data_IF_208198600902
#
_entry.id   IF_208198600902
#
_cell.length_a   1.000
_cell.length_b   1.000
_cell.length_c   1.000
_cell.angle_alpha   90.00
_cell.angle_beta   90.00
_cell.angle_gamma   90.00
#
_symmetry.space_group_name_H-M   'P 1'
#
loop_
_entity.id
_entity.type
_entity.pdbx_description
1 polymer ?
#
# COMPACT_ATOMS: atom_id res chain seq x y z
N UNK A 1 1.15 -1.92 1.84
CA UNK A 1 2.00 -2.61 0.52
C UNK A 1 2.84 -4.24 1.19
N UNK A 2 2.96 -4.35 2.53
CA UNK A 2 2.96 -5.97 2.59
C UNK A 2 1.76 -6.48 2.39
N UNK A 3 0.05 -5.89 2.71
CA UNK A 3 -1.04 -6.63 2.70
C UNK A 3 -0.64 -6.78 1.12
N UNK A 4 -0.61 -5.74 0.25
CA UNK A 4 -0.87 -5.66 -1.48
C UNK A 4 -0.06 -7.09 -1.77
N UNK A 5 1.13 -6.91 -1.61
CA UNK A 5 2.11 -8.22 -2.02
C UNK A 5 1.15 -9.41 -1.09
N UNK A 6 0.96 -9.74 -0.14
CA UNK A 6 0.06 -10.74 0.42
C UNK A 6 -1.16 -11.30 -0.93
N UNK A 7 -2.01 -10.41 -0.98
CA UNK A 7 -2.89 -10.57 -1.70
C UNK A 7 -2.61 -11.03 -3.37
N UNK A 8 -2.00 -10.34 -3.73
CA UNK A 8 -1.49 -11.25 -5.06
C UNK A 8 -0.86 -12.16 -4.91
N UNK A 9 0.27 -12.56 -3.95
CA UNK A 9 0.70 -13.92 -4.13
C UNK A 9 0.07 -14.82 -4.16
N UNK A 10 -1.64 -14.66 -3.39
CA UNK A 10 -2.65 -15.46 -2.88
C UNK A 10 -3.55 -15.41 -4.60
N UNK A 11 -3.75 -14.28 -5.15
CA UNK A 11 -4.49 -14.11 -6.56
C UNK A 11 -3.29 -13.96 -7.79
N UNK A 12 -2.45 -14.30 -7.98
CA UNK A 12 -1.61 -13.85 -9.32
C UNK A 12 -2.17 -14.07 -10.64
N UNK A 13 -3.39 -14.87 -10.72
CA UNK A 13 -3.84 -14.27 -11.90
C UNK A 13 -4.73 -13.69 -12.33
N UNK A 14 -5.36 -13.35 -10.60
CA UNK A 14 -6.72 -12.09 -11.05
C UNK A 14 -6.10 -10.86 -10.02
N UNK A 15 -4.76 -10.29 -10.10
CA UNK A 15 -4.20 -9.43 -9.65
C UNK A 15 -2.54 -8.74 -10.03
N UNK A 16 -2.71 -7.35 -10.17
CA UNK A 16 -1.77 -6.98 -10.92
C UNK A 16 -1.27 -5.68 -9.62
N UNK A 17 -0.21 -6.12 -8.87
CA UNK A 17 0.46 -4.85 -8.46
C UNK A 17 1.26 -4.15 -9.05
N UNK A 18 1.24 -2.32 -8.25
CA UNK A 18 2.23 -1.73 -9.46
C UNK A 18 2.51 -0.64 -8.22
N UNK A 19 3.81 -0.54 -7.95
CA UNK A 19 4.61 0.73 -7.21
C UNK A 19 4.83 1.71 -8.05
N UNK A 20 3.96 3.00 -7.55
CA UNK A 20 4.00 4.10 -8.04
C UNK A 20 5.56 4.86 -7.22
N UNK A 21 6.19 5.27 -7.63
CA UNK A 21 7.21 6.35 -7.60
C UNK A 21 7.53 7.77 -8.43
N UNK A 22 7.91 9.29 -8.01
CA UNK A 22 7.96 10.30 -8.24
C UNK A 22 8.40 10.11 -9.84
N UNK A 23 9.23 9.32 -10.20
CA UNK A 23 8.81 9.13 -12.03
C UNK A 23 8.26 8.74 -12.60
N UNK A 24 7.32 8.52 -12.03
CA UNK A 24 5.85 7.75 -12.81
C UNK A 24 4.79 9.26 -12.77
N UNK A 25 5.32 10.22 -12.93
CA UNK A 25 4.21 11.33 -12.72
C UNK A 25 3.05 11.52 -14.03
N UNK A 26 3.45 10.97 -15.59
CA UNK A 26 2.56 10.93 -16.27
C UNK A 26 1.55 9.78 -16.70
N UNK A 27 0.49 10.04 -17.40
CA UNK A 27 -0.41 8.70 -17.81
C UNK A 27 0.23 7.45 -18.74
N UNK A 28 1.56 8.11 -19.68
CA UNK A 28 1.86 7.03 -20.94
C UNK A 28 2.84 6.18 -19.97
N UNK A 29 3.55 7.15 -18.89
CA UNK A 29 4.76 5.82 -17.96
C UNK A 29 3.75 4.92 -17.16
N UNK A 30 2.55 5.23 -16.59
CA UNK A 30 2.00 4.81 -15.82
C UNK A 30 1.48 3.32 -16.60
N UNK A 31 0.71 3.57 -17.99
CA UNK A 31 0.31 2.95 -18.46
C UNK A 31 1.40 1.87 -19.21
N UNK A 32 2.90 2.27 -19.88
CA UNK A 32 3.86 1.54 -20.35
C UNK A 32 3.92 0.33 -18.84
N UNK A 33 3.81 0.71 -17.80
CA UNK A 33 4.47 0.14 -16.28
C UNK A 33 3.48 -1.06 -16.89
N UNK A 34 2.02 -0.48 -16.93
CA UNK A 34 0.84 -1.60 -16.97
C UNK A 34 0.64 -2.80 -17.95
N UNK A 35 0.81 -1.65 -19.11
CA UNK A 35 1.35 -2.72 -20.38
C UNK A 35 3.03 -4.16 -20.18
N UNK A 36 3.42 -3.13 -19.63
CA UNK A 36 4.96 -4.76 -19.41
C UNK A 36 4.38 -5.61 -18.49
N UNK A 37 3.30 -4.57 -17.36
CA UNK A 37 2.95 -6.21 -16.48
C UNK A 37 2.29 -7.29 -17.01
N UNK A 38 1.23 -6.63 -18.40
CA UNK A 38 0.55 -7.50 -18.76
C UNK A 38 1.17 -8.19 -19.89
N UNK A 39 2.82 -7.94 -20.37
CA UNK A 39 3.75 -8.47 -21.46
C UNK A 39 2.77 -7.71 -22.51
N UNK A 40 2.61 -6.52 -22.61
CA UNK A 40 2.58 -5.86 -23.88
C UNK A 40 3.96 -5.19 -24.50
N UNK A 41 3.90 -5.23 -26.09
CA UNK A 41 4.84 -4.43 -26.36
C UNK A 41 4.76 -2.56 -25.88
N UNK A 42 5.84 -1.86 -25.32
CA UNK A 42 5.80 -0.47 -25.16
C UNK A 42 5.94 0.25 -26.66
N UNK A 43 5.94 1.63 -26.42
CA UNK A 43 5.82 2.43 -27.01
C UNK A 43 5.38 3.26 -28.32
N UNK A 44 3.68 2.35 -27.38
CA UNK A 44 2.44 3.37 -28.35
C UNK A 44 1.79 4.25 -27.81
N UNK A 45 0.96 4.98 -28.64
CA UNK A 45 0.20 6.43 -27.80
C UNK A 45 -0.63 5.55 -27.08
N UNK A 46 -1.34 6.78 -26.11
CA UNK A 46 -2.07 6.57 -25.03
C UNK A 46 -3.05 5.75 -25.15
N UNK A 47 -3.59 5.94 -26.42
CA UNK A 47 -4.65 5.31 -26.68
C UNK A 47 -4.82 4.02 -27.46
N UNK A 48 -3.91 3.57 -28.30
CA UNK A 48 -3.31 2.24 -28.04
C UNK A 48 -2.76 1.57 -27.25
N UNK A 49 -2.20 1.75 -26.16
CA UNK A 49 -1.91 1.40 -24.79
C UNK A 49 -2.50 1.05 -23.95
N UNK A 50 -3.96 1.95 -24.01
CA UNK A 50 -5.53 1.76 -23.00
C UNK A 50 -6.20 0.68 -23.98
N UNK A 51 -5.94 0.78 -24.85
CA UNK A 51 -6.96 -0.59 -25.38
C UNK A 51 -6.40 -1.79 -25.67
N UNK A 52 -4.73 -1.58 -25.77
CA UNK A 52 -4.42 -3.26 -25.78
C UNK A 52 -4.54 -3.64 -24.11
N UNK A 53 -4.36 -2.54 -23.42
CA UNK A 53 -4.89 -3.12 -21.59
C UNK A 53 -5.66 -3.33 -21.67
N UNK A 54 -7.17 -3.16 -22.08
CA UNK A 54 -8.14 -3.71 -21.63
C UNK A 54 -8.69 -4.66 -22.36
N UNK A 55 -7.97 -5.05 -23.74
CA UNK A 55 -8.12 -6.27 -24.75
C UNK A 55 -7.30 -7.45 -23.52
N UNK A 56 -6.27 -7.13 -22.52
CA UNK A 56 -5.48 -8.31 -21.87
C UNK A 56 -6.07 -8.06 -20.53
N UNK A 57 -6.50 -7.28 -19.52
CA UNK A 57 -7.36 -7.61 -18.28
C UNK A 57 -8.83 -8.44 -18.22
N UNK A 58 -9.20 -9.09 -17.31
CA UNK A 58 -10.19 -9.96 -17.09
C UNK A 58 -11.19 -9.64 -16.47
N UNK A 59 -12.48 -10.43 -16.10
CA UNK A 59 -13.82 -9.86 -15.82
C UNK A 59 -13.15 -10.33 -14.04
N UNK A 60 -13.54 -9.80 -13.06
CA UNK A 60 -12.89 -9.95 -11.83
C UNK A 60 -11.60 -9.61 -11.53
N UNK A 61 -10.73 -8.98 -12.20
CA UNK A 61 -9.50 -8.62 -11.79
C UNK A 61 -9.65 -7.52 -11.45
N UNK A 62 -8.11 -7.62 -10.04
CA UNK A 62 -7.89 -6.59 -9.48
C UNK A 62 -6.83 -5.50 -9.83
N UNK A 63 -6.83 -4.23 -10.14
CA UNK A 63 -5.41 -3.83 -10.12
C UNK A 63 -5.09 -2.42 -8.93
N UNK A 64 -3.76 -2.71 -8.13
CA UNK A 64 -3.28 -2.09 -7.05
C UNK A 64 -2.35 -1.25 -7.13
N UNK A 65 -2.33 -0.12 -6.99
CA UNK A 65 -1.35 1.10 -7.37
C UNK A 65 -0.74 1.44 -5.97
N UNK A 66 -0.10 0.79 -4.87
CA UNK A 66 1.06 0.99 -3.95
C UNK A 66 1.98 2.32 -4.31
N UNK A 67 1.88 3.16 -3.29
CA UNK A 67 2.56 4.38 -3.19
C UNK A 67 1.79 5.99 -3.92
N UNK A 68 0.66 5.21 -4.10
CA UNK A 68 -0.68 6.68 -4.91
C UNK A 68 -0.56 7.99 -4.88
N UNK A 69 -0.27 8.27 -3.52
CA UNK A 69 0.55 9.65 -3.65
C UNK A 69 1.40 10.34 -4.80
N UNK A 70 1.76 9.64 -5.48
CA UNK A 70 2.64 10.13 -6.74
C UNK A 70 1.81 10.14 -7.56
N UNK A 71 0.47 9.55 -8.24
CA UNK A 71 -0.32 9.62 -9.19
C UNK A 71 -1.19 11.36 -9.30
N UNK A 72 -1.14 12.06 -10.39
CA UNK A 72 -1.96 13.04 -10.53
C UNK A 72 -3.30 12.56 -10.38
N UNK A 73 -4.10 13.54 -10.37
CA UNK A 73 -5.49 13.20 -10.75
C UNK A 73 -6.11 12.74 -12.27
N UNK A 74 -5.51 13.13 -13.35
CA UNK A 74 -5.74 13.07 -14.46
C UNK A 74 -5.61 11.55 -14.66
N UNK A 75 -4.15 10.81 -14.48
CA UNK A 75 -3.63 9.62 -14.32
C UNK A 75 -4.79 8.56 -13.45
N UNK A 76 -5.51 9.20 -12.62
CA UNK A 76 -5.71 8.28 -11.88
C UNK A 76 -7.74 8.02 -12.78
N UNK A 77 -8.03 9.30 -13.19
CA UNK A 77 -9.25 9.34 -13.93
C UNK A 77 -9.21 8.18 -15.06
N UNK A 78 -7.96 8.23 -15.85
CA UNK A 78 -7.31 7.50 -16.76
C UNK A 78 -7.56 5.74 -16.56
N UNK A 79 -6.75 6.15 -15.20
CA UNK A 79 -6.86 4.35 -14.70
C UNK A 79 -8.52 3.48 -13.91
N UNK A 80 -9.20 4.62 -13.82
CA UNK A 80 -10.88 4.55 -13.32
C UNK A 80 -11.17 4.28 -14.57
N UNK A 81 -10.99 4.82 -15.42
CA UNK A 81 -11.89 4.47 -17.07
C UNK A 81 -11.99 2.96 -17.47
N UNK A 82 -11.24 2.43 -17.11
CA UNK A 82 -10.89 0.82 -17.25
C UNK A 82 -12.03 -0.01 -16.33
N UNK A 83 -12.08 0.64 -15.04
CA UNK A 83 -13.27 -0.21 -14.44
C UNK A 83 -14.87 0.44 -15.29
N UNK A 84 -14.55 1.75 -15.52
CA UNK A 84 -16.38 1.81 -15.93
C UNK A 84 -16.03 1.21 -17.40
N UNK A 85 -15.54 1.11 -17.96
CA UNK A 85 -15.10 -0.06 -19.75
C UNK A 85 -15.80 -1.21 -19.35
N UNK A 86 -15.28 -2.02 -18.04
CA UNK A 86 -15.85 -3.31 -17.53
C UNK A 86 -16.96 -3.54 -17.26
N UNK A 87 -17.98 -2.27 -16.19
CA UNK A 87 -18.92 -1.97 -15.85
C UNK A 87 -19.93 -2.18 -17.09
N UNK A 88 -19.53 -1.50 -18.03
CA UNK A 88 -20.82 -1.18 -19.62
C UNK A 88 -20.67 -2.14 -20.00
N UNK A 89 -20.87 -2.97 -19.76
CA UNK A 89 -20.27 -4.49 -20.58
C UNK A 89 -21.13 -5.54 -19.32
N UNK A 90 -21.06 -5.44 -18.12
CA UNK A 90 -21.69 -5.72 -16.96
C UNK A 90 -20.68 -7.01 -16.03
N UNK A 91 -19.21 -6.16 -16.19
CA UNK A 91 -18.23 -7.16 -15.96
C UNK A 91 -17.30 -6.35 -14.60
N UNK A 92 -16.78 -6.87 -14.10
CA UNK A 92 -16.04 -6.06 -12.81
C UNK A 92 -14.48 -5.88 -13.29
N UNK A 93 -13.73 -5.14 -12.79
CA UNK A 93 -12.74 -4.71 -12.62
C UNK A 93 -12.18 -3.74 -11.39
N UNK A 94 -11.53 -4.01 -10.45
CA UNK A 94 -11.14 -3.93 -9.22
C UNK A 94 -10.16 -2.77 -9.22
N UNK A 95 -10.21 -1.62 -8.75
CA UNK A 95 -8.88 -0.71 -8.64
C UNK A 95 -8.90 0.07 -7.36
N UNK A 96 -7.27 -0.53 -6.80
CA UNK A 96 -7.36 -0.55 -5.20
C UNK A 96 -6.12 0.89 -4.94
N UNK A 97 -6.45 1.83 -4.89
CA UNK A 97 -5.08 2.57 -4.50
C UNK A 97 -5.13 2.89 -3.44
N UNK A 98 -3.65 2.81 -2.88
CA UNK A 98 -2.78 2.62 -1.75
C UNK A 98 -1.82 3.66 -1.55
N UNK A 99 -1.77 4.13 -0.50
CA UNK A 99 -1.06 5.36 -0.17
C UNK A 99 -0.91 6.30 0.99
N UNK A 100 -0.16 7.13 1.71
CA UNK A 100 -0.59 7.83 2.68
C UNK A 100 -1.25 9.15 2.64
N UNK A 101 -1.11 10.33 4.12
CA UNK A 101 -2.49 11.17 4.05
C UNK A 101 -2.73 11.84 2.68
N UNK A 102 -1.60 11.96 2.02
CA UNK A 102 -1.90 13.19 0.82
C UNK A 102 -2.55 12.14 0.03
N UNK A 103 -2.52 10.91 -0.33
CA UNK A 103 -3.85 10.17 -0.98
C UNK A 103 -5.08 10.06 -0.90
N UNK A 104 -5.22 10.49 0.29
CA UNK A 104 -6.29 10.89 1.20
C UNK A 104 -7.29 12.15 0.80
N UNK A 105 -5.96 13.07 1.08
CA UNK A 105 -6.58 14.40 0.61
C UNK A 105 -7.17 15.11 -1.07
N UNK A 106 -5.73 14.18 -1.45
CA UNK A 106 -6.49 14.35 -2.88
C UNK A 106 -7.44 13.61 -3.47
N UNK A 107 -7.66 12.68 -2.97
CA UNK A 107 -9.04 12.05 -3.39
C UNK A 107 -10.04 12.66 -2.68
N UNK A 108 -9.79 12.93 -1.52
CA UNK A 108 -11.04 14.05 -1.00
C UNK A 108 -11.15 14.88 -0.93
N UNK A 109 -10.43 15.95 -1.64
CA UNK A 109 -10.73 17.18 -1.85
C UNK A 109 -12.27 17.64 -2.41
N UNK A 110 -12.47 18.39 -1.77
CA UNK A 110 -14.07 18.93 -2.10
C UNK A 110 -14.04 19.63 -3.47
N UNK A 111 -12.66 19.85 -4.48
CA UNK A 111 -13.05 20.34 -5.67
C UNK A 111 -13.45 19.40 -6.74
N UNK A 112 -14.51 19.89 -7.60
CA UNK A 112 -15.52 18.92 -7.99
C UNK A 112 -14.90 18.07 -8.87
N UNK A 113 -13.72 18.21 -9.55
CA UNK A 113 -12.50 17.05 -9.68
C UNK A 113 -12.34 15.95 -9.59
N UNK A 114 -12.67 15.98 -8.02
CA UNK A 114 -12.61 14.99 -6.79
C UNK A 114 -13.47 14.20 -6.53
N UNK A 115 -14.59 15.39 -6.70
CA UNK A 115 -16.47 14.45 -6.06
C UNK A 115 -16.72 13.87 -7.39
N UNK A 116 -16.37 13.26 -8.69
CA UNK A 116 -16.27 12.22 -9.46
C UNK A 116 -15.77 11.05 -8.71
N UNK A 117 -14.52 11.09 -8.51
CA UNK A 117 -13.83 9.78 -7.47
C UNK A 117 -13.92 9.52 -6.53
N UNK A 118 -14.59 10.92 -5.94
CA UNK A 118 -14.98 10.13 -4.48
C UNK A 118 -16.38 9.12 -4.40
N UNK A 119 -17.34 9.95 -5.27
CA UNK A 119 -19.10 9.36 -5.55
C UNK A 119 -18.60 7.99 -5.95
N UNK A 120 -17.60 7.76 -6.57
CA UNK A 120 -17.27 6.14 -7.30
C UNK A 120 -16.83 5.33 -6.50
N UNK A 121 -16.17 5.56 -5.24
CA UNK A 121 -15.49 5.22 -4.31
C UNK A 121 -16.03 4.03 -3.37
N UNK A 122 -16.29 2.61 -3.56
CA UNK A 122 -17.42 1.97 -2.83
C UNK A 122 -16.61 1.63 -1.58
N UNK A 123 -15.02 1.43 -0.86
CA UNK A 123 -14.49 1.64 0.06
C UNK A 123 -13.23 2.74 0.25
N UNK A 124 -13.26 3.63 1.34
CA UNK A 124 -12.27 3.82 2.34
C UNK A 124 -11.78 3.55 3.22
N UNK A 125 -10.76 3.11 3.52
CA UNK A 125 -9.96 2.64 4.94
C UNK A 125 -9.26 3.84 5.04
N UNK A 126 -9.02 4.22 6.15
CA UNK A 126 -7.50 4.93 7.20
C UNK A 126 -7.28 4.25 7.64
N UNK A 127 -6.38 4.00 8.07
CA UNK A 127 -5.33 3.49 8.99
C UNK A 127 -4.45 4.13 9.95
N UNK A 128 -4.83 4.59 11.19
CA UNK A 128 -4.58 5.46 11.93
C UNK A 128 -2.94 4.68 12.71
N UNK A 129 -1.95 5.20 13.39
CA UNK A 129 -0.93 4.25 14.35
C UNK A 129 -1.54 4.22 15.90
N UNK A 130 -2.55 5.09 16.13
CA UNK A 130 -3.44 4.66 17.34
C UNK A 130 -3.84 3.73 17.75
N UNK A 131 -4.93 2.96 16.01
CA UNK A 131 -5.70 1.95 15.97
C UNK A 131 -4.74 0.68 16.22
N UNK A 132 -3.16 0.55 15.95
CA UNK A 132 -2.03 -0.97 16.26
C UNK A 132 -2.96 -0.87 18.12
N UNK A 133 -2.97 -2.46 17.90
CA UNK A 133 -3.31 -3.23 18.96
C UNK A 133 -2.44 -4.20 19.70
N UNK A 134 -2.28 -4.20 20.81
CA UNK A 134 -1.54 -5.07 21.40
C UNK A 134 -1.11 -6.71 20.80
N UNK A 135 -2.49 -7.09 19.82
CA UNK A 135 -2.77 -7.98 19.33
C UNK A 135 -2.06 -8.30 18.18
N UNK A 136 -1.68 -6.88 17.12
CA UNK A 136 -1.15 -6.56 16.19
C UNK A 136 0.99 -7.02 16.11
N UNK A 137 0.99 -6.96 17.68
CA UNK A 137 2.49 -6.39 17.99
C UNK A 137 2.72 -8.29 18.22
N UNK A 138 1.92 -8.82 18.75
CA UNK A 138 2.11 -9.89 19.23
C UNK A 138 1.46 -11.46 18.14
N UNK A 139 1.38 -11.15 16.94
CA UNK A 139 1.23 -11.29 15.90
C UNK A 139 2.79 -10.98 15.23
N UNK A 140 3.42 -10.27 15.10
CA UNK A 140 4.63 -9.40 14.66
C UNK A 140 5.67 -10.39 15.56
N UNK A 141 5.51 -10.61 16.71
CA UNK A 141 6.90 -10.85 17.62
C UNK A 141 6.38 -12.25 18.24
N UNK A 142 5.95 -13.35 17.44
CA UNK A 142 5.49 -14.66 18.40
C UNK A 142 6.63 -15.03 19.67
N UNK A 143 7.98 -14.83 19.27
CA UNK A 143 9.13 -15.17 20.23
C UNK A 143 8.87 -15.10 21.68
N UNK A 144 8.47 -13.72 21.18
CA UNK A 144 7.92 -12.57 22.64
C UNK A 144 7.18 -12.96 23.65
N UNK A 145 5.90 -13.37 22.71
CA UNK A 145 4.52 -14.13 23.27
C UNK A 145 4.94 -15.41 24.30
N UNK A 146 5.80 -16.28 23.30
CA UNK A 146 6.20 -17.95 24.07
C UNK A 146 7.29 -17.72 25.28
N UNK A 147 7.90 -16.33 25.83
CA UNK A 147 9.10 -16.46 26.24
C UNK A 147 7.88 -15.18 27.16
N UNK A 148 6.77 -15.07 27.83
CA UNK A 148 6.07 -14.53 28.27
C UNK A 148 6.74 -12.63 28.21
N UNK A 149 7.38 -12.17 27.64
CA UNK A 149 8.00 -10.67 27.63
C UNK A 149 6.85 -9.88 27.18
N UNK A 150 6.15 -9.41 28.59
CA UNK A 150 5.36 -8.85 28.46
C UNK A 150 5.69 -6.96 28.47
N UNK A 151 6.86 -6.83 29.10
CA UNK A 151 7.21 -5.69 29.41
C UNK A 151 7.59 -5.13 27.53
N UNK A 152 8.38 -5.92 27.07
CA UNK A 152 9.17 -5.87 25.96
C UNK A 152 8.00 -5.48 24.48
N UNK A 153 6.95 -5.94 24.92
CA UNK A 153 5.73 -6.43 23.99
C UNK A 153 4.94 -5.07 23.94
N UNK A 154 4.91 -4.09 25.21
CA UNK A 154 4.42 -3.11 26.02
C UNK A 154 5.46 -1.70 24.92
N UNK A 155 6.15 -2.25 25.12
CA UNK A 155 7.56 -1.10 24.55
C UNK A 155 7.49 -1.21 22.92
N UNK A 156 7.46 -2.35 22.68
CA UNK A 156 7.25 -2.48 20.76
C UNK A 156 5.83 -1.88 20.46
N UNK A 157 4.92 -2.12 21.35
CA UNK A 157 3.60 -1.39 21.15
C UNK A 157 3.80 0.07 20.86
N UNK A 158 4.66 0.74 22.21
CA UNK A 158 4.40 2.42 22.74
C UNK A 158 5.24 3.38 20.84
N UNK A 159 6.64 2.19 20.44
CA UNK A 159 7.49 2.56 19.73
C UNK A 159 6.45 2.68 18.50
N UNK A 160 5.58 1.50 17.98
CA UNK A 160 5.19 1.61 16.83
C UNK A 160 3.45 2.60 16.95
N UNK A 161 3.28 3.08 17.67
CA UNK A 161 2.50 4.39 18.02
C UNK A 161 3.14 5.24 17.70
N UNK A 162 4.42 5.27 17.61
CA UNK A 162 5.47 6.58 17.46
C UNK A 162 5.23 7.07 15.61
N UNK A 163 6.40 8.43 15.46
CA UNK A 163 5.65 8.27 13.46
C UNK A 163 6.80 7.98 13.16
N UNK A 164 7.43 6.29 13.54
CA UNK A 164 8.28 5.87 12.65
C UNK A 164 7.18 4.33 12.78
N UNK A 165 6.04 4.31 13.29
CA UNK A 165 5.06 3.04 13.20
C UNK A 165 5.27 2.09 13.49
N UNK A 166 4.83 0.97 12.94
CA UNK A 166 4.80 -0.56 13.01
C UNK A 166 6.70 -0.90 12.78
N UNK A 167 6.99 -0.22 11.33
CA UNK A 167 8.37 -0.48 10.42
C UNK A 167 9.30 -0.22 11.86
N UNK A 168 9.15 1.24 12.77
CA UNK A 168 10.44 1.04 13.83
C UNK A 168 10.41 0.24 14.49
N UNK A 169 8.89 -0.29 14.91
CA UNK A 169 9.12 -1.69 16.18
C UNK A 169 9.92 -2.75 15.72
N UNK A 170 9.70 -3.56 14.22
CA UNK A 170 9.86 -3.91 13.68
C UNK A 170 11.48 -3.99 13.53
N UNK A 171 11.83 -2.92 13.04
CA UNK A 171 13.26 -2.32 13.08
C UNK A 171 14.44 -2.52 14.35
N UNK A 172 13.25 -2.02 14.91
CA UNK A 172 14.24 -1.56 16.56
C UNK A 172 14.10 -3.38 17.12
N UNK A 173 12.92 -4.12 16.82
CA UNK A 173 13.26 -5.79 17.49
C UNK A 173 14.21 -6.51 16.47
N UNK A 174 14.50 -6.35 15.29
CA UNK A 174 15.86 -6.90 14.60
C UNK A 174 16.90 -6.39 14.91
N UNK A 175 16.69 -5.26 15.13
CA UNK A 175 18.39 -4.75 15.32
C UNK A 175 18.85 -5.16 16.88
N UNK A 176 18.19 -5.34 17.92
CA UNK A 176 18.31 -5.60 19.61
C UNK A 176 18.59 -7.18 18.91
N UNK A 177 17.41 -8.08 18.28
CA UNK A 177 17.59 -9.55 18.10
C UNK A 177 18.87 -9.67 17.69
N UNK A 178 19.36 -8.89 16.65
CA UNK A 178 20.90 -9.00 15.83
C UNK A 178 21.70 -9.09 16.70
N UNK A 179 21.90 -7.89 17.77
CA UNK A 179 22.88 -8.15 18.93
C UNK A 179 23.03 -8.80 20.31
N UNK A 180 21.66 -9.85 19.67
CA UNK A 180 21.60 -10.95 21.32
C UNK A 180 21.18 -10.67 21.73
N UNK A 181 20.27 -9.22 22.49
CA UNK A 181 19.82 -8.41 23.93
C UNK A 181 18.51 -7.70 23.25
N UNK A 182 17.55 -9.12 23.10
CA UNK A 182 16.11 -8.08 23.04
C UNK A 182 15.37 -8.22 24.24
N UNK A 183 15.88 -8.33 25.53
CA UNK A 183 15.53 -7.87 26.55
C UNK A 183 14.81 -6.48 26.63
N UNK A 184 14.00 -5.89 27.75
CA UNK A 184 13.48 -4.58 27.54
C UNK A 184 14.46 -3.85 27.74
N UNK A 185 15.70 -3.88 28.93
CA UNK A 185 16.35 -2.89 28.82
C UNK A 185 17.61 -2.92 27.22
N UNK A 186 17.81 -4.02 26.82
CA UNK A 186 18.09 -4.26 25.35
C UNK A 186 17.65 -3.20 24.26
N UNK A 187 16.04 -3.21 24.80
CA UNK A 187 15.48 -2.83 23.31
C UNK A 187 15.13 -1.12 23.62
N UNK A 188 15.13 -0.63 25.10
CA UNK A 188 16.07 0.53 25.31
C UNK A 188 17.08 1.02 25.04
N UNK A 189 18.24 0.56 25.32
CA UNK A 189 19.44 0.64 25.16
C UNK A 189 19.31 1.29 23.23
N UNK A 190 19.03 0.07 22.31
CA UNK A 190 18.64 -0.17 21.21
C UNK A 190 17.81 0.88 20.40
N UNK A 191 16.90 1.28 21.23
CA UNK A 191 16.17 3.07 20.88
C UNK A 191 16.61 3.87 21.20
N UNK A 192 17.69 4.65 22.07
CA UNK A 192 18.06 5.19 22.09
C UNK A 192 19.71 5.42 21.40
N UNK A 193 20.14 4.25 20.75
CA UNK A 193 21.23 3.79 20.04
C UNK A 193 20.42 4.50 18.09
N UNK A 194 18.86 4.07 17.91
CA UNK A 194 18.42 4.10 16.58
C UNK A 194 17.81 5.88 16.90
N UNK A 195 17.77 6.52 17.93
CA UNK A 195 17.81 8.04 17.66
C UNK A 195 15.78 7.56 18.07
N UNK A 196 14.99 7.17 18.47
CA UNK A 196 13.89 6.83 18.65
C UNK A 196 13.54 7.54 19.58
N UNK A 197 11.78 8.36 19.43
CA UNK A 197 11.20 8.71 20.22
C UNK A 197 10.37 8.04 20.47
N UNK A 198 10.42 7.33 21.96
CA UNK A 198 9.63 6.42 22.59
C UNK A 198 9.29 6.71 23.91
#
# INVERSE_FOLDING_TARGET
TKAARHYVALHPENSILMTMNPCLINIKAVLNLLADKLNLSPGRSKDALWYAIVQKLKDGMVLIFDEAQHLNLKTIEVLRSFSDYFSDRGQTLGICFIGNLDTVTKMGSQKAEFAQISNRTKQRKTYFRSQIQRSDIEKLFPILVQENKELELDFLLQTARTPQALRGAINLFSNAYDNEDYSYAGLVAMAKFMSLEV
#
